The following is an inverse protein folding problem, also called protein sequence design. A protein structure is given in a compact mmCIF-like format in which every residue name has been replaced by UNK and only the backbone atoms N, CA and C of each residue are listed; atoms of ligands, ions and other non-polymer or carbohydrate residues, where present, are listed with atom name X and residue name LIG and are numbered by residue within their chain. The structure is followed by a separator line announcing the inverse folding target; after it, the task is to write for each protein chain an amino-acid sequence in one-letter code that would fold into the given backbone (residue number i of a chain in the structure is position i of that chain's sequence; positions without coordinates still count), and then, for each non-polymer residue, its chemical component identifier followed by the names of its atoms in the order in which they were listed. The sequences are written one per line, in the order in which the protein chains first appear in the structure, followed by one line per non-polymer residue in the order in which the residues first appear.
data_IF_949327109240
#
_entry.id   IF_949327109240
#
_cell.length_a   1.000
_cell.length_b   1.000
_cell.length_c   1.000
_cell.angle_alpha   90.00
_cell.angle_beta   90.00
_cell.angle_gamma   90.00
#
_symmetry.space_group_name_H-M   'P 1'
#
loop_
_entity.id
_entity.type
_entity.pdbx_description
1 polymer ?
#
# COMPACT_ATOMS: atom_id res chain seq x y z
N UNK A 1 25.21 16.18 -4.11
CA UNK A 1 25.27 14.97 -3.31
C UNK A 1 26.56 14.56 -3.51
N UNK A 2 26.89 13.88 -2.23
CA UNK A 2 27.81 13.00 -1.77
C UNK A 2 27.62 11.71 -2.79
N UNK A 3 28.18 11.21 -3.24
CA UNK A 3 28.42 10.11 -4.33
C UNK A 3 28.96 8.62 -2.98
N UNK A 4 28.00 8.40 -2.34
CA UNK A 4 28.27 6.97 -1.58
C UNK A 4 28.52 6.04 -2.78
N UNK A 5 30.05 5.42 -2.25
CA UNK A 5 30.69 4.26 -3.15
C UNK A 5 29.49 3.05 -3.02
N UNK A 6 28.92 2.71 -3.57
CA UNK A 6 27.69 1.67 -4.08
C UNK A 6 28.90 0.57 -4.45
N UNK A 7 29.42 -0.42 -3.25
CA UNK A 7 29.48 -1.65 -4.14
C UNK A 7 28.22 -2.41 -4.96
N UNK A 8 28.98 -3.02 -5.95
CA UNK A 8 27.58 -3.51 -7.38
C UNK A 8 26.92 -3.47 -6.72
N UNK A 9 25.90 -2.71 -5.89
CA UNK A 9 24.68 -3.15 -5.70
C UNK A 9 23.75 -4.30 -6.14
N UNK A 10 23.50 -5.28 -6.03
CA UNK A 10 23.30 -6.58 -6.37
C UNK A 10 21.43 -6.81 -6.63
N UNK A 11 20.77 -5.95 -5.99
CA UNK A 11 19.35 -6.02 -5.28
C UNK A 11 18.92 -4.71 -4.39
N UNK A 12 17.88 -4.35 -5.12
CA UNK A 12 17.25 -3.15 -4.79
C UNK A 12 15.46 -3.18 -4.32
N UNK A 13 15.58 -3.17 -3.18
CA UNK A 13 13.92 -4.08 -2.36
C UNK A 13 13.98 -1.96 -2.24
N UNK A 14 12.39 -2.26 -2.65
CA UNK A 14 11.56 -0.73 -2.26
C UNK A 14 10.66 -1.17 -1.30
N UNK A 15 9.88 0.25 -0.53
CA UNK A 15 8.72 0.14 -0.27
C UNK A 15 8.01 0.35 -0.93
N UNK A 16 6.69 -0.17 -0.66
CA UNK A 16 5.51 -0.04 -1.31
C UNK A 16 4.72 0.71 -1.30
N UNK A 17 3.85 1.35 0.00
CA UNK A 17 2.77 2.19 0.14
C UNK A 17 3.90 3.59 0.11
N UNK A 18 3.28 4.57 -0.08
CA UNK A 18 3.55 5.57 0.20
C UNK A 18 5.21 6.15 -0.92
N UNK A 19 5.83 5.12 -1.57
CA UNK A 19 7.12 4.88 -1.94
C UNK A 19 6.97 4.18 -3.52
N UNK A 20 5.87 3.82 -3.48
CA UNK A 20 5.76 3.15 -4.93
C UNK A 20 3.81 3.55 -5.41
N UNK A 21 3.38 3.61 -3.93
CA UNK A 21 1.83 3.48 -4.53
C UNK A 21 1.39 4.60 -3.77
N UNK A 22 0.61 5.71 -4.32
CA UNK A 22 -0.25 6.93 -3.41
C UNK A 22 -1.38 5.93 -2.91
N UNK A 23 -1.76 6.11 -1.49
CA UNK A 23 -2.64 5.02 -1.26
C UNK A 23 -4.00 5.66 -1.40
N UNK A 24 -3.76 7.60 -1.06
CA UNK A 24 -5.20 8.06 -1.07
C UNK A 24 -5.45 8.55 -2.45
N UNK A 25 -4.99 8.75 -3.52
CA UNK A 25 -5.21 8.93 -5.16
C UNK A 25 -5.75 7.51 -5.47
N UNK A 26 -5.14 6.41 -5.21
CA UNK A 26 -5.49 4.97 -5.77
C UNK A 26 -6.96 4.66 -5.11
N UNK A 27 -7.09 4.66 -3.86
CA UNK A 27 -8.40 3.86 -2.72
C UNK A 27 -9.36 5.51 -2.61
N UNK A 28 -8.82 6.63 -2.59
CA UNK A 28 -10.28 7.09 -2.24
C UNK A 28 -11.01 7.12 -2.97
N UNK A 29 -11.00 7.68 -4.38
CA UNK A 29 -12.74 7.61 -4.74
C UNK A 29 -13.10 6.48 -5.11
N UNK A 30 -12.51 4.84 -4.50
CA UNK A 30 -13.44 3.69 -4.27
C UNK A 30 -14.37 3.87 -2.88
N UNK A 31 -13.35 4.33 -2.05
CA UNK A 31 -14.16 4.46 -0.95
C UNK A 31 -15.24 5.32 -0.97
N UNK A 32 -15.04 6.73 -1.78
CA UNK A 32 -15.62 7.85 -1.82
C UNK A 32 -17.25 7.09 -2.38
N UNK A 33 -17.34 6.06 -3.43
CA UNK A 33 -18.61 5.79 -3.76
C UNK A 33 -18.97 4.32 -3.11
N UNK A 34 -18.29 3.76 -2.69
CA UNK A 34 -19.09 2.77 -1.75
C UNK A 34 -19.72 3.82 -0.21
N UNK A 35 -19.16 4.91 0.46
CA UNK A 35 -19.13 5.68 1.82
C UNK A 35 -20.88 6.24 1.30
N UNK A 36 -20.84 7.17 -0.21
CA UNK A 36 -22.19 7.45 -0.97
C UNK A 36 -23.39 6.56 -0.98
N UNK A 37 -23.15 5.22 -1.18
CA UNK A 37 -24.32 4.61 -1.57
C UNK A 37 -24.46 3.98 0.01
N UNK A 38 -23.69 3.90 0.89
CA UNK A 38 -23.82 3.71 2.25
C UNK A 38 -24.64 5.02 2.88
N UNK A 39 -24.23 6.40 2.59
CA UNK A 39 -24.91 7.12 2.72
C UNK A 39 -24.11 7.71 4.36
N UNK A 40 -22.80 7.34 4.27
CA UNK A 40 -21.99 7.55 5.10
C UNK A 40 -21.43 9.07 4.81
N UNK A 41 -21.08 10.06 6.20
CA UNK A 41 -20.58 11.13 6.18
C UNK A 41 -19.45 11.53 6.03
N UNK A 42 -18.65 10.56 6.36
CA UNK A 42 -17.31 10.36 5.97
C UNK A 42 -16.90 10.04 4.73
N UNK A 43 -15.49 10.48 4.21
CA UNK A 43 -14.62 11.04 2.58
C UNK A 43 -14.05 9.67 2.55
N UNK A 44 -13.49 9.39 1.02
CA UNK A 44 -12.53 7.98 0.83
C UNK A 44 -11.02 8.39 1.73
N UNK A 45 -10.78 9.65 1.59
CA UNK A 45 -9.33 9.78 2.61
C UNK A 45 -9.47 9.69 3.87
N UNK A 46 -10.75 9.97 4.01
CA UNK A 46 -10.65 9.76 6.04
C UNK A 46 -10.55 8.16 6.41
N UNK A 47 -11.07 7.53 5.27
CA UNK A 47 -11.22 5.93 5.42
C UNK A 47 -9.63 5.49 5.04
N UNK A 48 -8.67 6.33 4.08
CA UNK A 48 -7.43 5.88 4.08
C UNK A 48 -6.68 6.36 5.15
N UNK A 49 -6.68 7.33 5.69
CA UNK A 49 -6.44 7.97 7.03
C UNK A 49 -6.44 7.07 8.12
N UNK A 50 -7.56 6.23 8.26
CA UNK A 50 -7.78 5.49 9.56
C UNK A 50 -6.94 4.65 8.97
N UNK A 51 -7.41 3.54 7.87
CA UNK A 51 -6.92 2.57 7.52
C UNK A 51 -5.46 2.45 7.53
N UNK A 52 -4.34 3.52 6.75
CA UNK A 52 -3.31 3.38 7.19
C UNK A 52 -2.55 3.22 8.94
N UNK A 53 -3.54 4.25 9.45
CA UNK A 53 -3.05 4.86 11.12
C UNK A 53 -3.35 3.08 12.00
N UNK A 54 -4.43 2.06 11.40
CA UNK A 54 -4.86 1.07 11.93
C UNK A 54 -4.02 -0.15 11.40
N UNK A 55 -3.61 0.00 10.31
CA UNK A 55 -3.22 -1.18 9.80
C UNK A 55 -1.89 -1.50 8.82
N UNK A 56 -1.84 -0.20 8.40
CA UNK A 56 -0.12 -0.13 8.06
C UNK A 56 1.21 -0.54 9.29
N UNK A 57 0.56 0.07 10.81
CA UNK A 57 1.82 -1.14 11.53
C UNK A 57 1.08 -2.55 12.04
N UNK A 58 0.07 -3.68 10.83
CA UNK A 58 0.26 -4.72 11.02
C UNK A 58 1.47 -4.97 9.93
N UNK A 59 2.81 -5.05 11.17
CA UNK A 59 4.04 -5.72 11.04
C UNK A 59 4.43 -6.51 10.04
N UNK A 60 5.14 -6.33 8.90
CA UNK A 60 5.61 -7.96 8.47
C UNK A 60 5.81 -8.73 9.08
N UNK A 61 6.06 -8.96 10.49
CA UNK A 61 5.49 -10.21 11.19
C UNK A 61 4.50 -10.84 11.32
N UNK A 62 3.45 -10.22 11.08
CA UNK A 62 1.93 -11.31 10.71
C UNK A 62 2.34 -11.97 9.40
N UNK A 63 2.90 -11.46 8.96
CA UNK A 63 2.89 -12.10 7.42
C UNK A 63 3.91 -13.49 7.57
N UNK A 64 5.08 -12.60 8.32
CA UNK A 64 5.87 -13.90 9.05
C UNK A 64 5.31 -15.31 9.76
N UNK A 65 4.50 -15.13 10.43
CA UNK A 65 4.01 -15.86 11.52
C UNK A 65 2.54 -16.74 11.06
N UNK A 66 2.39 -16.45 9.40
CA UNK A 66 1.51 -17.18 8.37
C UNK A 66 0.19 -17.24 9.02
N UNK A 67 -0.85 -15.88 9.41
CA UNK A 67 -1.95 -15.28 10.31
C UNK A 67 -2.38 -14.70 8.73
N UNK A 68 -3.95 -15.10 9.10
CA UNK A 68 -4.83 -14.79 8.09
C UNK A 68 -4.11 -13.17 7.14
N UNK A 69 -4.25 -13.68 5.77
CA UNK A 69 -3.64 -12.61 5.06
C UNK A 69 -4.39 -11.05 5.06
N UNK A 70 -3.65 -9.83 5.39
CA UNK A 70 -4.49 -8.81 5.32
C UNK A 70 -4.63 -8.63 4.16
N UNK A 71 -5.64 -7.76 3.76
CA UNK A 71 -5.77 -6.88 2.28
C UNK A 71 -4.54 -7.12 1.25
N UNK A 72 -3.54 -6.21 2.44
CA UNK A 72 -2.56 -6.05 1.87
C UNK A 72 -1.68 -7.07 0.94
N UNK A 73 -1.35 -7.82 1.50
CA UNK A 73 -0.66 -9.30 0.43
C UNK A 73 -1.48 -9.20 -1.09
N UNK A 74 -3.11 -9.15 -1.20
CA UNK A 74 -3.43 -9.12 -2.43
C UNK A 74 -3.20 -7.49 -2.97
N UNK A 75 -2.85 -6.45 -2.22
CA UNK A 75 -3.16 -5.19 -3.11
C UNK A 75 -1.38 -5.55 -3.52
N UNK A 76 -0.75 -5.79 -2.87
CA UNK A 76 0.45 -5.76 -2.99
C UNK A 76 0.84 -6.60 -4.50
N UNK A 77 0.29 -8.26 -4.04
CA UNK A 77 0.28 -8.80 -5.54
C UNK A 77 -0.45 -8.33 -6.91
N UNK A 78 -1.23 -7.36 -6.91
CA UNK A 78 -1.92 -6.48 -7.75
C UNK A 78 -1.24 -5.55 -8.22
N UNK A 79 -0.67 -4.26 -7.22
CA UNK A 79 0.37 -3.81 -7.89
C UNK A 79 1.71 -4.16 -8.25
N UNK A 80 2.10 -5.47 -7.88
CA UNK A 80 3.54 -6.03 -8.34
C UNK A 80 3.39 -6.28 -9.32
N UNK A 81 1.59 -6.80 -10.03
CA UNK A 81 1.74 -7.57 -11.39
C UNK A 81 1.66 -6.45 -12.22
N UNK A 82 0.92 -5.27 -11.68
CA UNK A 82 0.91 -3.76 -12.92
C UNK A 82 1.84 -3.50 -13.38
N UNK A 83 3.19 -2.81 -12.56
CA UNK A 83 4.17 -2.73 -12.64
C UNK A 83 5.18 -3.62 -13.57
N UNK A 84 4.98 -4.87 -13.32
CA UNK A 84 5.93 -5.75 -13.73
C UNK A 84 5.38 -6.14 -14.97
N UNK A 85 4.09 -6.28 -15.30
CA UNK A 85 3.61 -6.52 -16.73
C UNK A 85 3.33 -5.35 -17.94
N UNK A 86 4.10 -4.16 -16.97
CA UNK A 86 3.85 -3.16 -18.21
C UNK A 86 5.70 -2.87 -18.55
N UNK A 87 6.76 -3.90 -18.09
CA UNK A 87 8.16 -4.04 -18.17
C UNK A 87 8.23 -4.84 -19.17
#
# INVERSE_FOLDING_TARGET
MQKLPLEPVRAITLDMYGTLLDLDSTFAPGFDQFLKDQKHPANGSDVVDAWETAHLHESNVDSLLGRERTPFEAVRRYTLHQLFSKL
#
